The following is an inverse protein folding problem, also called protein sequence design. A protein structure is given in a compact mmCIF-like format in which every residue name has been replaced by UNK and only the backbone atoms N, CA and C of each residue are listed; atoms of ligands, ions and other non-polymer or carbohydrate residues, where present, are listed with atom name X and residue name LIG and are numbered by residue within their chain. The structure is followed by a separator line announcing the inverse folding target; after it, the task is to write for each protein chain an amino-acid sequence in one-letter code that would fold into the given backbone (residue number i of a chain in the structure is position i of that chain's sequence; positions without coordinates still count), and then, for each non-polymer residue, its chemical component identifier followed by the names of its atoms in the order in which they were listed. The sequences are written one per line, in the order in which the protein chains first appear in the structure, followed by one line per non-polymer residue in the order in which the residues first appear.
data_IF_741184757138
#
_entry.id   IF_741184757138
#
_cell.length_a   1.000
_cell.length_b   1.000
_cell.length_c   1.000
_cell.angle_alpha   90.00
_cell.angle_beta   90.00
_cell.angle_gamma   90.00
#
_symmetry.space_group_name_H-M   'P 1'
#
loop_
_entity.id
_entity.type
_entity.pdbx_description
1 polymer ?
#
# COMPACT_ATOMS: atom_id res chain seq x y z
N UNK A 1 49.46 -33.40 -46.07
CA UNK A 1 48.69 -33.10 -44.80
C UNK A 1 47.18 -32.51 -45.15
N UNK A 2 46.12 -33.42 -45.66
CA UNK A 2 44.98 -33.61 -45.57
C UNK A 2 44.32 -32.72 -44.60
N UNK A 3 44.27 -31.23 -44.66
CA UNK A 3 43.00 -30.54 -43.89
C UNK A 3 41.82 -31.10 -42.97
N UNK A 4 41.73 -30.60 -42.46
CA UNK A 4 39.85 -30.99 -42.32
C UNK A 4 38.92 -30.56 -43.09
N UNK A 5 37.86 -32.01 -43.27
CA UNK A 5 37.08 -31.88 -44.50
C UNK A 5 36.05 -30.92 -44.10
N UNK A 6 35.85 -29.97 -45.00
CA UNK A 6 34.91 -28.90 -44.82
C UNK A 6 33.24 -29.24 -44.30
N UNK A 7 33.09 -30.07 -44.38
CA UNK A 7 31.84 -31.02 -43.81
C UNK A 7 31.96 -31.16 -42.24
N UNK A 8 33.42 -31.69 -42.03
CA UNK A 8 33.37 -32.17 -40.30
C UNK A 8 33.14 -30.79 -39.72
N UNK A 9 33.90 -29.34 -40.81
CA UNK A 9 33.97 -27.95 -39.91
C UNK A 9 32.99 -27.51 -39.68
N UNK A 10 32.23 -27.51 -40.46
CA UNK A 10 30.34 -27.44 -40.68
C UNK A 10 29.71 -27.95 -39.78
N UNK A 11 29.95 -28.98 -39.33
CA UNK A 11 29.34 -30.23 -38.39
C UNK A 11 29.45 -29.61 -37.28
N UNK A 12 30.47 -29.52 -36.97
CA UNK A 12 31.29 -29.24 -35.29
C UNK A 12 30.59 -27.63 -34.91
N UNK A 13 30.85 -26.37 -36.14
CA UNK A 13 30.35 -25.29 -35.70
C UNK A 13 28.42 -25.58 -35.18
N UNK A 14 27.88 -26.16 -36.30
CA UNK A 14 26.47 -26.02 -35.92
C UNK A 14 26.43 -26.68 -34.14
N UNK A 15 26.75 -28.39 -34.55
CA UNK A 15 27.32 -28.68 -32.70
C UNK A 15 27.53 -27.49 -32.12
N UNK A 16 28.25 -27.07 -31.44
CA UNK A 16 28.87 -25.55 -31.03
C UNK A 16 27.58 -24.57 -30.69
N UNK A 17 26.94 -24.21 -31.65
CA UNK A 17 25.93 -23.09 -32.23
C UNK A 17 24.90 -23.83 -31.48
N UNK A 18 24.71 -25.14 -31.55
CA UNK A 18 23.08 -26.03 -30.51
C UNK A 18 23.12 -25.70 -29.37
N UNK A 19 24.63 -25.74 -29.12
CA UNK A 19 25.25 -26.45 -27.47
C UNK A 19 25.21 -24.70 -26.66
N UNK A 20 25.58 -23.75 -27.36
CA UNK A 20 25.54 -22.37 -27.04
C UNK A 20 24.39 -22.00 -26.83
N UNK A 21 23.00 -22.05 -27.77
CA UNK A 21 21.59 -22.04 -27.81
C UNK A 21 21.11 -22.70 -26.49
N UNK A 22 21.30 -23.79 -26.47
CA UNK A 22 20.89 -24.83 -25.42
C UNK A 22 21.22 -24.62 -23.85
N UNK A 23 22.50 -23.87 -24.08
CA UNK A 23 23.43 -23.16 -22.39
C UNK A 23 22.39 -22.27 -22.24
N UNK A 24 21.57 -21.29 -23.48
CA UNK A 24 20.54 -20.14 -22.23
C UNK A 24 20.01 -20.65 -21.45
N UNK A 25 20.75 -20.36 -20.01
CA UNK A 25 20.14 -21.04 -18.71
C UNK A 25 18.35 -19.83 -18.63
N UNK A 26 17.96 -21.06 -19.12
CA UNK A 26 16.61 -19.69 -18.75
C UNK A 26 16.48 -19.22 -16.92
N UNK A 27 16.54 -17.99 -17.29
CA UNK A 27 16.58 -17.16 -16.08
C UNK A 27 15.18 -17.33 -15.94
N UNK A 28 14.57 -17.94 -14.76
CA UNK A 28 13.41 -18.34 -13.81
C UNK A 28 13.31 -17.10 -13.32
N UNK A 29 12.44 -16.31 -14.58
CA UNK A 29 11.66 -14.96 -13.77
C UNK A 29 11.29 -15.08 -12.56
N UNK A 30 12.15 -14.08 -11.44
CA UNK A 30 11.89 -14.23 -10.12
C UNK A 30 10.83 -14.30 -9.76
N UNK A 31 9.78 -15.12 -8.92
CA UNK A 31 8.44 -14.85 -8.87
C UNK A 31 8.28 -13.58 -8.55
N UNK A 32 7.39 -12.56 -9.01
CA UNK A 32 6.47 -11.57 -8.68
C UNK A 32 6.50 -11.74 -7.20
N UNK A 33 6.96 -10.26 -6.40
CA UNK A 33 6.73 -10.43 -4.69
C UNK A 33 5.06 -9.87 -4.49
N UNK A 34 4.34 -11.00 -3.45
CA UNK A 34 3.29 -9.87 -3.13
C UNK A 34 3.64 -8.67 -2.49
N UNK A 35 2.60 -7.26 -2.70
CA UNK A 35 2.98 -6.21 -1.91
C UNK A 35 1.97 -6.13 -0.76
N UNK A 36 1.69 -5.98 0.01
CA UNK A 36 0.75 -5.37 1.51
C UNK A 36 1.25 -4.02 1.14
N UNK A 37 0.23 -3.07 1.48
CA UNK A 37 0.98 -1.72 1.84
C UNK A 37 -0.34 -1.55 3.23
N UNK A 38 0.21 -1.41 4.00
CA UNK A 38 -0.49 -1.06 5.29
C UNK A 38 0.00 0.26 5.50
N UNK A 39 -1.62 1.12 5.75
CA UNK A 39 -1.71 2.82 6.06
C UNK A 39 -2.00 3.25 6.80
N UNK A 40 -1.52 3.57 8.20
CA UNK A 40 -2.62 4.27 9.08
C UNK A 40 -2.64 6.02 9.11
N UNK A 41 -3.80 6.27 9.37
CA UNK A 41 -4.18 7.75 9.10
C UNK A 41 -4.02 8.26 10.86
N UNK A 42 -3.34 9.53 10.27
CA UNK A 42 -2.87 10.32 11.87
C UNK A 42 -1.68 9.30 12.94
N UNK A 43 -1.42 8.52 12.91
CA UNK A 43 -0.66 7.87 13.14
C UNK A 43 0.87 8.45 13.62
N UNK A 44 1.34 9.27 14.79
CA UNK A 44 2.71 9.12 15.19
C UNK A 44 3.62 8.07 15.05
N UNK A 45 5.03 8.37 14.34
CA UNK A 45 5.90 7.18 14.95
C UNK A 45 6.68 7.31 15.93
N UNK A 46 5.68 7.82 17.04
CA UNK A 46 6.24 7.91 18.98
C UNK A 46 5.13 6.98 19.53
N UNK A 47 4.48 6.61 18.43
CA UNK A 47 3.42 5.31 18.83
C UNK A 47 3.77 3.83 18.78
N UNK A 48 5.36 3.52 18.51
CA UNK A 48 5.67 2.80 18.25
C UNK A 48 6.67 2.45 18.98
N UNK A 49 6.38 1.34 19.74
CA UNK A 49 7.36 0.92 21.05
C UNK A 49 8.94 1.02 20.87
N UNK A 50 9.38 0.14 19.55
CA UNK A 50 10.02 -0.26 18.99
C UNK A 50 11.07 0.56 18.50
N UNK A 51 10.82 1.90 18.21
CA UNK A 51 11.37 3.58 18.41
C UNK A 51 12.00 4.21 19.57
N UNK A 52 11.61 3.13 20.93
CA UNK A 52 12.14 3.92 22.14
C UNK A 52 11.40 4.56 23.06
N UNK A 53 9.88 4.21 22.55
CA UNK A 53 8.34 5.01 23.25
C UNK A 53 8.24 4.09 24.27
N UNK A 54 8.17 3.69 25.28
CA UNK A 54 7.88 2.80 25.76
C UNK A 54 6.42 2.95 26.76
N UNK A 55 5.74 4.10 26.45
CA UNK A 55 4.39 4.30 26.69
C UNK A 55 2.98 3.11 26.57
N UNK A 56 3.76 2.75 24.98
CA UNK A 56 2.49 1.90 24.14
C UNK A 56 3.31 0.62 24.01
N UNK A 57 2.17 -0.64 24.09
CA UNK A 57 2.58 -1.46 23.27
C UNK A 57 2.10 -2.02 22.10
N UNK A 58 3.29 -2.32 20.82
CA UNK A 58 3.22 -2.31 19.70
C UNK A 58 3.89 -3.51 18.96
N UNK A 59 3.35 -4.92 20.02
CA UNK A 59 4.45 -6.46 19.38
C UNK A 59 4.05 -6.63 18.19
N UNK A 60 3.15 -6.09 17.04
CA UNK A 60 3.14 -6.67 15.95
C UNK A 60 3.82 -5.57 15.19
N UNK A 61 3.90 -4.45 15.45
CA UNK A 61 4.62 -3.69 14.45
C UNK A 61 6.39 -3.32 15.02
N UNK A 62 6.62 -3.68 16.15
CA UNK A 62 7.59 -4.00 16.64
C UNK A 62 8.28 -4.98 15.80
N UNK A 63 8.25 -6.29 15.88
CA UNK A 63 8.54 -7.29 14.84
C UNK A 63 8.42 -7.06 13.56
N UNK A 64 7.06 -6.71 13.08
CA UNK A 64 7.79 -5.85 12.03
C UNK A 64 8.70 -5.08 11.68
N UNK A 65 9.10 -3.98 12.57
CA UNK A 65 10.24 -3.26 12.28
C UNK A 65 11.75 -4.10 12.22
N UNK A 66 11.51 -4.76 13.72
CA UNK A 66 13.06 -5.80 13.58
C UNK A 66 13.23 -6.92 12.65
N UNK A 67 12.16 -7.60 11.63
CA UNK A 67 12.45 -8.02 10.93
C UNK A 67 12.77 -7.29 9.49
N UNK A 68 12.39 -6.24 9.39
CA UNK A 68 12.39 -5.20 8.41
C UNK A 68 13.42 -4.43 8.04
N UNK A 69 13.38 -3.36 7.47
CA UNK A 69 14.47 -1.71 7.05
C UNK A 69 13.27 -0.45 7.49
N UNK A 70 14.01 -0.11 8.51
CA UNK A 70 12.96 1.21 9.14
C UNK A 70 13.59 2.82 8.43
N UNK A 71 12.80 3.42 7.72
CA UNK A 71 13.29 4.62 7.66
C UNK A 71 13.23 5.40 8.63
N UNK A 72 14.06 6.24 9.28
CA UNK A 72 13.72 7.21 10.81
C UNK A 72 13.87 9.05 10.25
N UNK A 73 14.17 9.06 8.82
CA UNK A 73 13.71 10.02 8.50
C UNK A 73 12.81 10.37 6.86
N UNK A 74 11.84 9.67 7.41
CA UNK A 74 10.54 10.14 6.15
C UNK A 74 9.87 11.03 6.28
N UNK A 75 9.13 11.75 5.45
CA UNK A 75 8.53 12.93 5.89
C UNK A 75 7.43 13.22 5.23
N UNK A 76 6.12 13.52 5.88
CA UNK A 76 5.34 13.82 4.83
C UNK A 76 5.36 15.72 4.50
N UNK A 77 5.30 16.15 3.31
CA UNK A 77 5.38 17.22 2.87
C UNK A 77 4.32 18.29 3.26
N UNK A 78 3.84 17.87 4.02
CA UNK A 78 3.00 18.67 4.39
C UNK A 78 1.08 18.63 3.77
N UNK A 79 0.51 19.53 3.72
CA UNK A 79 -0.86 20.11 2.84
C UNK A 79 -1.01 21.74 2.17
N UNK A 80 -1.73 21.58 1.73
CA UNK A 80 -2.12 23.22 1.09
C UNK A 80 -3.68 23.49 1.91
N UNK A 81 -3.59 22.56 2.48
CA UNK A 81 -5.64 22.83 3.28
C UNK A 81 -4.88 22.35 4.92
N UNK A 82 -5.84 22.59 5.45
CA UNK A 82 -6.28 21.51 6.61
C UNK A 82 -6.42 20.11 6.76
N UNK A 83 -6.62 19.63 5.80
CA UNK A 83 -6.86 17.96 5.84
C UNK A 83 -5.55 17.77 5.07
N UNK A 84 -4.37 17.51 5.83
CA UNK A 84 -3.28 17.23 5.20
C UNK A 84 -3.32 15.41 4.73
N UNK A 85 -4.23 14.98 4.97
CA UNK A 85 -4.45 14.16 4.70
C UNK A 85 -4.69 13.56 2.71
N UNK A 86 -5.03 14.50 2.58
CA UNK A 86 -5.88 14.41 1.41
C UNK A 86 -4.28 14.96 0.25
N UNK A 87 -3.78 16.02 0.92
CA UNK A 87 -2.41 16.37 0.33
C UNK A 87 -1.30 14.73 0.08
N UNK A 88 -1.35 14.50 1.38
CA UNK A 88 -0.42 13.18 1.72
C UNK A 88 -0.82 12.15 0.54
N UNK A 89 -2.29 11.83 0.33
CA UNK A 89 -2.88 10.44 -0.07
C UNK A 89 -2.45 11.18 -1.81
N UNK A 90 -3.02 12.13 -2.64
CA UNK A 90 -2.69 12.94 -3.68
C UNK A 90 -1.22 12.40 -4.17
N UNK A 91 -0.17 12.61 -3.10
CA UNK A 91 1.19 12.73 -3.65
C UNK A 91 1.48 11.32 -3.41
N UNK A 92 1.16 10.59 -2.31
CA UNK A 92 1.19 8.61 -2.26
C UNK A 92 0.53 8.33 -3.62
N UNK A 93 -0.46 8.73 -3.98
CA UNK A 93 -1.07 8.09 -5.57
C UNK A 93 -0.07 8.28 -6.79
N UNK A 94 -0.26 9.91 -6.93
CA UNK A 94 0.66 10.35 -8.37
C UNK A 94 2.21 10.01 -8.24
N UNK A 95 2.65 9.71 -7.23
CA UNK A 95 4.20 9.86 -7.08
C UNK A 95 4.96 11.44 -7.14
N UNK A 96 3.98 12.80 -7.02
CA UNK A 96 4.07 13.77 -7.18
C UNK A 96 4.84 14.71 -5.83
N UNK A 97 5.25 15.43 -5.93
CA UNK A 97 5.72 16.50 -4.89
C UNK A 97 4.13 17.51 -4.63
N UNK A 98 4.25 17.93 -2.93
CA UNK A 98 3.25 18.86 -2.52
C UNK A 98 2.77 19.46 -4.01
N UNK A 99 3.88 20.93 -4.08
CA UNK A 99 3.22 21.55 -5.55
C UNK A 99 2.49 20.88 -6.79
N UNK A 100 3.28 20.30 -7.26
CA UNK A 100 2.38 19.10 -8.12
C UNK A 100 1.50 18.49 -8.34
N UNK A 101 1.08 17.91 -6.81
CA UNK A 101 -0.10 17.16 -6.20
C UNK A 101 -1.16 17.89 -5.98
N UNK A 102 -1.12 19.30 -5.64
CA UNK A 102 -1.78 20.59 -5.60
C UNK A 102 -2.51 20.48 -7.27
N UNK A 103 -1.52 21.32 -8.00
CA UNK A 103 -2.03 21.00 -9.47
C UNK A 103 -3.23 20.45 -10.05
N UNK A 104 -2.66 18.76 -9.53
CA UNK A 104 -3.62 17.91 -10.08
C UNK A 104 -4.36 17.58 -9.03
N UNK A 105 -4.93 18.07 -7.94
CA UNK A 105 -5.73 17.34 -6.91
C UNK A 105 -7.21 17.46 -7.41
N UNK A 106 -7.79 18.36 -8.21
CA UNK A 106 -9.00 18.29 -8.96
C UNK A 106 -9.18 17.45 -9.93
N UNK A 107 -7.99 17.21 -10.56
CA UNK A 107 -8.36 16.55 -11.94
C UNK A 107 -7.48 14.99 -11.64
N UNK A 108 -7.24 14.72 -10.60
CA UNK A 108 -6.55 13.32 -10.11
C UNK A 108 -7.30 11.90 -10.87
N UNK A 109 -8.48 11.96 -11.26
CA UNK A 109 -9.21 11.04 -12.64
C UNK A 109 -8.59 11.30 -13.59
N UNK A 110 -8.48 12.52 -13.91
CA UNK A 110 -7.18 12.37 -15.78
C UNK A 110 -6.05 11.58 -15.17
N UNK A 111 -5.49 11.94 -14.17
CA UNK A 111 -4.38 11.23 -13.92
C UNK A 111 -4.29 9.92 -13.73
N UNK A 112 -5.30 9.58 -12.85
CA UNK A 112 -6.13 8.03 -12.99
C UNK A 112 -5.87 7.50 -14.26
N UNK A 113 -6.79 7.69 -15.52
CA UNK A 113 -7.20 7.76 -16.34
C UNK A 113 -6.22 7.26 -17.31
N UNK A 114 -5.01 8.66 -17.40
CA UNK A 114 -3.63 8.36 -17.82
C UNK A 114 -2.66 7.72 -17.10
N UNK A 115 -3.05 6.73 -16.38
CA UNK A 115 -2.12 5.75 -15.85
C UNK A 115 -0.84 5.92 -14.92
N UNK A 116 -1.01 6.94 -14.03
CA UNK A 116 -0.41 7.70 -13.47
C UNK A 116 -0.29 7.99 -12.43
N UNK A 117 -1.27 6.79 -11.46
CA UNK A 117 -1.18 6.18 -10.45
C UNK A 117 -0.41 5.05 -9.99
N UNK A 118 -0.10 4.93 -9.35
CA UNK A 118 1.14 3.86 -9.01
C UNK A 118 0.37 2.55 -8.58
N UNK A 119 -1.41 2.84 -8.28
CA UNK A 119 -2.33 0.78 -8.62
C UNK A 119 -2.44 0.82 -10.38
N UNK A 120 -2.63 1.94 -11.02
CA UNK A 120 -2.04 1.43 -12.44
C UNK A 120 -0.95 0.98 -12.98
N UNK A 121 0.43 1.24 -12.58
CA UNK A 121 1.38 0.75 -12.66
C UNK A 121 1.68 -0.62 -12.27
N UNK A 122 1.05 -0.94 -11.14
CA UNK A 122 1.12 -2.34 -10.72
C UNK A 122 0.15 -3.13 -11.78
N UNK A 123 -1.26 -2.44 -12.15
CA UNK A 123 -1.76 -3.31 -13.09
C UNK A 123 -1.41 -3.88 -14.11
N UNK A 124 -0.85 -2.58 -14.80
CA UNK A 124 0.04 -2.78 -16.05
C UNK A 124 1.23 -3.92 -16.06
N UNK A 125 2.20 -3.82 -14.62
CA UNK A 125 2.47 -4.50 -14.36
C UNK A 125 2.28 -6.49 -14.07
N UNK A 126 1.07 -6.71 -14.22
CA UNK A 126 0.33 -7.26 -14.22
C UNK A 126 0.34 -8.05 -12.30
N UNK A 127 0.27 -6.88 -11.51
CA UNK A 127 -0.76 -7.08 -10.66
C UNK A 127 -2.13 -7.16 -10.52
N UNK A 128 -2.86 -7.72 -9.67
CA UNK A 128 -4.04 -7.76 -9.27
C UNK A 128 -4.08 -6.82 -8.09
N UNK A 129 -4.79 -5.59 -8.32
CA UNK A 129 -4.78 -4.62 -7.21
C UNK A 129 -5.92 -4.18 -6.13
N UNK A 130 -5.34 -4.35 -5.13
CA UNK A 130 -6.59 -4.34 -4.35
C UNK A 130 -6.72 -3.27 -2.89
N UNK A 131 -7.74 -2.32 -2.52
CA UNK A 131 -7.98 -1.31 -1.23
C UNK A 131 -9.33 -1.61 -0.67
N UNK A 132 -8.79 -0.94 0.62
CA UNK A 132 -9.72 -1.02 1.26
C UNK A 132 -9.76 -0.11 2.70
N UNK A 133 -10.85 0.95 3.38
CA UNK A 133 -10.97 1.81 4.07
C UNK A 133 -10.69 3.07 3.53
N UNK A 134 -9.86 3.78 4.12
CA UNK A 134 -9.46 5.31 4.19
C UNK A 134 -9.22 5.85 2.47
N UNK A 135 -9.83 6.61 1.48
CA UNK A 135 -9.39 6.45 0.26
C UNK A 135 -9.09 8.13 0.21
N UNK A 136 -9.64 9.06 0.42
CA UNK A 136 -9.82 10.52 0.86
C UNK A 136 -8.83 11.34 -0.86
N UNK A 137 -9.41 10.73 -1.75
CA UNK A 137 -8.49 11.02 -2.85
C UNK A 137 -9.97 11.32 -4.13
N UNK A 138 -9.82 12.50 -4.82
CA UNK A 138 -10.90 12.99 -5.87
C UNK A 138 -11.28 11.44 -6.94
N UNK A 139 -10.31 10.60 -7.08
CA UNK A 139 -10.47 10.08 -8.21
C UNK A 139 -11.20 8.65 -7.93
N UNK A 140 -11.78 7.73 -8.49
CA UNK A 140 -12.53 7.07 -7.94
C UNK A 140 -11.70 5.92 -7.65
N UNK A 141 -12.19 5.18 -6.52
CA UNK A 141 -11.14 4.23 -5.93
C UNK A 141 -11.41 2.81 -6.88
N UNK A 142 -12.57 2.60 -7.19
CA UNK A 142 -13.08 1.28 -7.77
C UNK A 142 -12.68 1.29 -9.28
N UNK A 143 -12.55 2.36 -9.85
CA UNK A 143 -11.20 2.15 -10.79
C UNK A 143 -10.18 2.31 -10.98
N UNK A 144 -9.36 2.78 -10.03
CA UNK A 144 -7.88 3.06 -9.70
C UNK A 144 -7.15 1.08 -8.83
N UNK A 145 -8.35 0.60 -8.93
CA UNK A 145 -8.08 -0.68 -7.81
C UNK A 145 -8.52 -1.53 -8.66
N UNK A 146 -8.62 -3.17 -9.02
CA UNK A 146 -9.45 -4.16 -9.54
C UNK A 146 -10.24 -4.46 -8.50
N UNK A 147 -10.32 -4.19 -7.16
CA UNK A 147 -11.19 -4.61 -5.96
C UNK A 147 -10.88 -3.36 -4.99
N UNK A 148 -12.12 -3.03 -5.17
CA UNK A 148 -12.46 -1.97 -3.54
C UNK A 148 -13.53 -2.32 -2.57
N UNK A 149 -13.51 -2.10 -1.65
CA UNK A 149 -14.34 -2.64 -0.42
C UNK A 149 -14.37 -1.82 0.43
N UNK A 150 -15.47 -1.53 1.41
CA UNK A 150 -15.63 -0.06 2.86
C UNK A 150 -15.14 0.84 2.57
N UNK A 151 -14.87 1.67 0.91
CA UNK A 151 -13.88 2.41 0.94
C UNK A 151 -14.62 4.04 1.50
N UNK A 152 -14.11 4.33 2.20
CA UNK A 152 -14.55 6.05 2.84
C UNK A 152 -13.83 7.11 2.76
N UNK A 153 -14.58 8.38 1.89
CA UNK A 153 -13.67 9.24 1.41
C UNK A 153 -13.24 10.40 2.66
N UNK A 154 -13.38 9.94 4.15
CA UNK A 154 -12.59 10.38 5.06
C UNK A 154 -12.59 9.79 6.20
N UNK A 155 -11.71 10.53 7.51
CA UNK A 155 -12.21 10.12 9.01
C UNK A 155 -13.83 9.71 8.87
N UNK A 156 -14.03 8.73 9.86
CA UNK A 156 -16.17 9.02 10.44
C UNK A 156 -16.24 9.92 11.37
N UNK A 157 -17.55 10.51 11.49
CA UNK A 157 -17.96 11.13 12.18
C UNK A 157 -17.45 11.44 13.29
N UNK A 158 -16.62 12.24 14.32
CA UNK A 158 -16.38 12.29 15.57
C UNK A 158 -17.69 12.56 16.93
N UNK A 159 -17.07 12.75 18.14
CA UNK A 159 -18.70 12.78 18.84
C UNK A 159 -17.73 14.05 20.03
N UNK A 160 -18.45 14.73 20.14
CA UNK A 160 -18.04 15.32 20.87
C UNK A 160 -17.65 15.57 22.81
N UNK A 161 -17.94 14.63 22.73
CA UNK A 161 -17.67 13.97 24.39
C UNK A 161 -16.10 13.65 24.33
N UNK A 162 -15.42 13.47 22.69
CA UNK A 162 -14.10 12.92 22.13
C UNK A 162 -13.16 13.99 22.21
N UNK A 163 -13.65 15.32 22.66
CA UNK A 163 -12.48 16.28 22.42
C UNK A 163 -12.85 16.78 24.24
N UNK A 164 -11.53 17.88 23.92
CA UNK A 164 -10.98 18.61 25.09
C UNK A 164 -11.12 17.62 26.51
N UNK A 165 -10.35 16.87 26.28
CA UNK A 165 -10.25 15.95 27.50
C UNK A 165 -8.88 15.20 27.81
N UNK A 166 -8.56 15.21 29.61
CA UNK A 166 -9.47 15.25 30.20
C UNK A 166 -9.70 16.74 30.32
N UNK A 167 -10.93 16.97 31.14
CA UNK A 167 -11.14 18.05 31.98
C UNK A 167 -10.87 18.40 33.02
N UNK A 168 -9.84 19.44 33.44
CA UNK A 168 -9.28 19.30 35.03
C UNK A 168 -10.84 19.93 35.78
N UNK A 169 -10.58 18.76 36.85
CA UNK A 169 -11.22 18.62 38.46
C UNK A 169 -12.57 17.84 37.65
N UNK A 170 -12.71 17.60 36.32
CA UNK A 170 -13.92 17.08 36.12
C UNK A 170 -14.03 14.85 36.45
N UNK A 171 -14.57 14.00 36.19
CA UNK A 171 -14.59 12.84 35.74
C UNK A 171 -14.37 12.58 34.19
N UNK A 172 -13.59 12.00 33.66
CA UNK A 172 -13.69 11.77 32.00
C UNK A 172 -14.02 10.75 31.67
N UNK A 173 -15.47 10.28 31.43
CA UNK A 173 -16.16 9.47 31.39
C UNK A 173 -15.82 8.45 29.76
N UNK A 174 -15.17 9.20 28.96
CA UNK A 174 -14.72 8.90 27.62
C UNK A 174 -14.18 7.80 27.59
N UNK A 175 -15.19 6.51 27.23
CA UNK A 175 -14.70 5.29 26.77
C UNK A 175 -14.07 5.38 24.89
N UNK A 176 -12.74 5.38 24.62
CA UNK A 176 -12.50 5.43 23.06
C UNK A 176 -13.33 4.64 22.34
N UNK A 177 -13.73 3.06 23.17
CA UNK A 177 -13.66 1.77 22.59
C UNK A 177 -15.53 1.69 23.08
N UNK A 178 -16.33 2.69 23.10
CA UNK A 178 -17.97 2.57 23.71
C UNK A 178 -18.47 2.89 21.83
N UNK A 179 -19.20 1.65 21.97
CA UNK A 179 -19.79 1.57 20.51
C UNK A 179 -21.08 2.76 20.46
N UNK A 180 -21.20 2.81 21.44
CA UNK A 180 -22.54 4.19 21.08
C UNK A 180 -22.62 4.87 21.00
N UNK A 181 -21.39 5.74 20.31
CA UNK A 181 -20.49 6.48 20.17
C UNK A 181 -20.45 6.70 18.58
N UNK A 182 -21.07 5.24 17.62
CA UNK A 182 -20.87 5.41 16.29
C UNK A 182 -19.62 5.46 15.60
N UNK A 183 -19.16 6.29 14.84
CA UNK A 183 -18.43 6.47 13.72
C UNK A 183 -16.88 5.54 13.33
N UNK A 184 -16.47 5.20 14.22
CA UNK A 184 -15.22 4.09 14.06
C UNK A 184 -16.15 3.01 14.18
N UNK A 185 -17.04 2.61 15.32
CA UNK A 185 -17.88 1.79 15.53
C UNK A 185 -19.45 1.70 14.63
N UNK A 186 -19.40 2.41 13.81
CA UNK A 186 -20.90 2.39 12.87
C UNK A 186 -20.88 1.15 12.56
N UNK A 187 -22.13 1.08 12.44
CA UNK A 187 -22.29 -0.89 12.10
C UNK A 187 -21.87 -1.53 12.90
N UNK A 188 -21.81 -1.34 14.34
CA UNK A 188 -21.61 -2.66 15.26
C UNK A 188 -20.04 -3.62 15.59
N UNK A 189 -19.43 -3.01 14.44
CA UNK A 189 -18.11 -3.32 14.67
C UNK A 189 -16.66 -2.27 13.94
N UNK A 190 -15.51 -2.34 14.77
CA UNK A 190 -15.12 -0.88 14.59
C UNK A 190 -13.84 -1.02 13.36
N UNK A 191 -13.84 -0.19 12.58
CA UNK A 191 -13.15 0.03 11.40
C UNK A 191 -12.32 -0.43 11.06
N UNK A 192 -11.07 -0.53 11.89
CA UNK A 192 -10.20 -1.62 11.76
C UNK A 192 -10.46 -3.09 11.80
N UNK A 193 -11.15 -3.33 12.18
CA UNK A 193 -11.74 -4.92 12.22
C UNK A 193 -12.08 -5.17 10.48
N UNK A 194 -12.89 -4.26 10.33
CA UNK A 194 -13.65 -4.57 9.07
C UNK A 194 -12.75 -4.45 7.79
N UNK A 195 -11.52 -3.21 8.00
CA UNK A 195 -10.50 -3.57 7.11
C UNK A 195 -9.76 -5.03 7.49
N UNK A 196 -9.56 -5.31 7.79
CA UNK A 196 -8.80 -6.23 8.58
C UNK A 196 -9.08 -7.33 7.76
N UNK A 197 -10.49 -7.62 8.36
CA UNK A 197 -11.43 -9.03 7.08
C UNK A 197 -11.70 -8.89 5.37
N UNK A 198 -11.73 -7.39 5.56
CA UNK A 198 -11.72 -7.37 3.89
C UNK A 198 -10.51 -7.86 3.47
N UNK A 199 -9.31 -7.30 3.91
CA UNK A 199 -7.72 -7.70 3.62
C UNK A 199 -7.50 -9.23 3.40
N UNK A 200 -7.97 -9.90 4.76
CA UNK A 200 -8.33 -11.49 4.89
C UNK A 200 -8.73 -12.21 3.38
N UNK A 201 -10.09 -11.35 3.25
CA UNK A 201 -10.74 -12.49 2.55
C UNK A 201 -10.65 -12.35 0.94
N UNK A 202 -9.50 -10.74 0.79
CA UNK A 202 -9.24 -11.10 -0.69
C UNK A 202 -7.79 -11.66 -0.39
N UNK A 203 -7.11 -11.33 0.16
CA UNK A 203 -5.78 -12.50 0.47
C UNK A 203 -6.53 -14.28 0.45
N UNK A 204 -7.54 -14.51 0.60
CA UNK A 204 -8.01 -16.09 0.86
C UNK A 204 -8.33 -16.02 -1.14
N UNK A 205 -9.01 -15.27 -1.10
CA UNK A 205 -9.67 -15.50 -2.62
C UNK A 205 -8.41 -14.91 -3.33
N UNK A 206 -7.12 -14.47 -3.53
CA UNK A 206 -6.08 -14.74 -4.17
C UNK A 206 -5.03 -15.64 -4.45
N UNK A 207 -5.12 -16.80 -3.29
CA UNK A 207 -4.36 -17.99 -3.03
C UNK A 207 -4.54 -18.73 -3.62
N UNK A 208 -6.16 -18.88 -4.35
CA UNK A 208 -6.76 -19.80 -5.79
C UNK A 208 -6.29 -19.24 -6.98
N UNK A 209 -5.51 -18.27 -7.09
CA UNK A 209 -5.47 -17.69 -8.25
C UNK A 209 -4.20 -16.93 -8.72
N UNK A 210 -3.11 -17.34 -7.76
CA UNK A 210 -1.67 -17.24 -8.10
C UNK A 210 -1.27 -17.93 -8.89
N UNK A 211 -0.65 -17.89 -10.10
CA UNK A 211 -0.23 -18.54 -11.17
C UNK A 211 0.79 -19.49 -10.86
#
# INVERSE_FOLDING_TARGET
MLGPNRLTQRLLFCLTLTLLLAGSARLQAADKPNILFLFADDQCYQTIREFGYEDIETPNLDRLAQRGTTFTHAYNMGGWNGAICVASRTMLNTGRFIWHANAVDQTCEEEREAGRFWSEYMKQAGYRTYMTGKWHVKAKPEKAFDVARHVRPGMPKQTDAGYNRPIEGETDPWDPADPSFGGYWEGGKHWSEIVADDALDYLQDAKGKDN
#
